data_IF_157507636258
#
_entry.id   IF_157507636258
#
_cell.length_a   1.000
_cell.length_b   1.000
_cell.length_c   1.000
_cell.angle_alpha   90.00
_cell.angle_beta   90.00
_cell.angle_gamma   90.00
#
_symmetry.space_group_name_H-M   'P 1'
#
loop_
_entity.id
_entity.type
_entity.pdbx_description
1 polymer ?
#
# COMPACT_ATOMS: atom_id res chain seq x y z
N UNK A 1 36.70 5.61 44.52
CA UNK A 1 35.15 4.58 44.57
C UNK A 1 34.28 5.09 43.35
N UNK A 2 33.52 6.07 43.88
CA UNK A 2 32.74 7.13 42.72
C UNK A 2 32.73 7.12 41.57
N UNK A 3 34.59 7.27 40.70
CA UNK A 3 35.15 7.59 40.30
C UNK A 3 34.89 6.53 38.99
N UNK A 4 35.14 5.47 39.88
CA UNK A 4 34.74 4.29 38.80
C UNK A 4 33.50 3.43 38.74
N UNK A 5 32.32 4.44 39.69
CA UNK A 5 30.79 4.08 39.24
C UNK A 5 30.59 4.51 38.26
N UNK A 6 30.66 6.15 38.25
CA UNK A 6 30.65 6.78 37.15
C UNK A 6 30.91 6.07 35.68
N UNK A 7 32.19 5.64 35.76
CA UNK A 7 32.56 5.14 34.69
C UNK A 7 31.92 4.10 34.08
N UNK A 8 31.65 2.93 35.10
CA UNK A 8 30.71 1.56 34.64
C UNK A 8 29.60 2.39 34.19
N UNK A 9 28.93 3.02 34.65
CA UNK A 9 28.04 3.94 34.21
C UNK A 9 27.37 4.15 33.28
N UNK A 10 28.83 4.97 33.30
CA UNK A 10 28.85 6.02 31.38
C UNK A 10 29.09 4.92 30.24
N UNK A 11 29.71 3.66 30.51
CA UNK A 11 30.15 2.73 29.77
C UNK A 11 28.73 1.78 29.41
N UNK A 12 27.80 1.68 30.39
CA UNK A 12 26.83 0.93 30.18
C UNK A 12 25.73 1.54 29.81
N UNK A 13 25.69 3.20 29.85
CA UNK A 13 24.50 3.80 29.00
C UNK A 13 25.44 4.27 27.39
N UNK A 14 26.35 4.15 27.02
CA UNK A 14 26.97 3.79 25.58
C UNK A 14 26.90 2.62 25.37
N UNK A 15 27.01 1.27 25.80
CA UNK A 15 26.65 0.22 25.48
C UNK A 15 25.15 0.24 24.72
N UNK A 16 24.01 0.68 25.71
CA UNK A 16 22.90 0.59 25.17
C UNK A 16 22.53 1.45 23.69
N UNK A 17 23.01 2.20 23.60
CA UNK A 17 22.45 3.27 22.61
C UNK A 17 23.03 2.42 21.03
N UNK A 18 23.74 1.60 21.03
CA UNK A 18 24.73 0.76 19.77
C UNK A 18 23.30 -0.47 19.50
N UNK A 19 22.72 -1.16 20.10
CA UNK A 19 21.59 -1.93 19.56
C UNK A 19 20.78 -1.39 19.33
N UNK A 20 20.23 -0.50 18.80
CA UNK A 20 18.78 -0.10 18.36
C UNK A 20 18.58 0.36 16.25
N UNK A 21 19.81 -0.26 15.83
CA UNK A 21 19.61 0.31 14.70
C UNK A 21 19.96 -1.48 13.70
N UNK A 22 18.74 -2.22 14.27
CA UNK A 22 19.04 -3.18 13.05
C UNK A 22 17.82 -2.83 11.58
N UNK A 23 17.91 -2.38 10.63
CA UNK A 23 17.46 -2.15 9.19
C UNK A 23 17.02 -3.42 9.37
N UNK A 24 15.30 -3.52 9.45
CA UNK A 24 14.95 -5.11 9.27
C UNK A 24 15.03 -5.04 7.74
N UNK A 25 15.76 -5.24 7.12
CA UNK A 25 15.93 -5.82 5.22
C UNK A 25 14.93 -7.03 5.46
N UNK A 26 13.66 -6.79 4.85
CA UNK A 26 13.22 -7.83 4.39
C UNK A 26 13.21 -8.00 3.03
N UNK A 27 13.33 -9.70 2.93
CA UNK A 27 13.19 -9.76 1.62
C UNK A 27 12.17 -9.87 0.87
N UNK A 28 12.49 -9.61 -0.69
CA UNK A 28 11.42 -9.65 -1.73
C UNK A 28 10.69 -11.30 -2.12
N UNK A 29 9.51 -10.82 -1.97
CA UNK A 29 8.72 -11.79 -2.14
C UNK A 29 8.45 -12.29 -3.38
N UNK A 30 8.80 -13.71 -3.59
CA UNK A 30 8.69 -14.99 -4.19
C UNK A 30 8.32 -14.36 -5.80
N UNK A 31 7.19 -13.65 -5.28
CA UNK A 31 6.43 -12.84 -6.82
C UNK A 31 6.13 -11.78 -6.97
N UNK A 32 7.37 -10.74 -7.45
CA UNK A 32 7.54 -9.46 -7.21
C UNK A 32 6.79 -8.61 -8.44
N UNK A 33 5.90 -7.97 -7.90
CA UNK A 33 4.66 -7.08 -8.99
C UNK A 33 5.83 -5.84 -9.50
N UNK A 34 5.02 -5.27 -10.59
CA UNK A 34 5.65 -4.16 -10.94
C UNK A 34 5.21 -3.21 -10.53
N UNK A 35 5.71 -1.82 -9.77
CA UNK A 35 5.02 -0.87 -9.43
C UNK A 35 3.67 -0.25 -10.25
N UNK A 36 3.91 -0.46 -11.06
CA UNK A 36 2.80 0.17 -12.34
C UNK A 36 1.76 -0.81 -12.12
N UNK A 37 1.76 -2.44 -11.99
CA UNK A 37 0.64 -3.20 -11.89
C UNK A 37 0.32 -2.59 -10.66
N UNK A 38 0.99 -2.63 -9.85
CA UNK A 38 0.25 -2.62 -8.34
C UNK A 38 -0.42 -1.28 -7.95
N UNK A 39 -0.24 -0.22 -8.73
CA UNK A 39 -0.70 1.12 -8.41
C UNK A 39 -2.09 0.90 -9.59
N UNK A 40 -1.91 -0.20 -10.73
CA UNK A 40 -3.27 -0.36 -11.11
C UNK A 40 -4.32 -1.43 -10.31
N UNK A 41 -4.00 -1.94 -9.16
CA UNK A 41 -4.37 -3.17 -8.79
C UNK A 41 -4.97 -2.03 -7.64
N UNK A 42 -4.19 -1.16 -7.00
CA UNK A 42 -4.43 -0.50 -5.73
C UNK A 42 -5.64 0.48 -6.48
N UNK A 43 -5.36 1.45 -7.62
CA UNK A 43 -6.11 2.19 -8.30
C UNK A 43 -7.77 1.27 -8.73
N UNK A 44 -7.81 0.34 -8.87
CA UNK A 44 -8.75 -0.41 -8.83
C UNK A 44 -9.61 -0.72 -7.58
N UNK A 45 -9.40 -1.14 -6.56
CA UNK A 45 -9.68 -1.22 -4.81
C UNK A 45 -9.88 -0.36 -4.60
N UNK A 46 -9.15 1.17 -4.77
CA UNK A 46 -9.70 2.20 -4.67
C UNK A 46 -11.43 2.60 -4.38
N UNK A 47 -11.16 2.54 -6.23
CA UNK A 47 -12.47 2.61 -7.08
C UNK A 47 -13.79 1.30 -6.44
N UNK A 48 -13.14 0.38 -5.91
CA UNK A 48 -14.36 -0.49 -5.90
C UNK A 48 -15.03 -0.33 -4.26
N UNK A 49 -13.74 0.38 -2.58
CA UNK A 49 -13.87 0.42 -2.19
C UNK A 49 -14.59 1.94 -2.03
N UNK A 50 -14.56 2.93 -2.73
CA UNK A 50 -15.19 3.83 -2.92
C UNK A 50 -16.82 4.26 -3.49
N UNK A 51 -16.73 2.74 -4.26
CA UNK A 51 -18.59 2.77 -5.23
C UNK A 51 -19.24 1.77 -4.13
N UNK A 52 -18.92 1.05 -2.60
CA UNK A 52 -19.38 0.61 -2.04
C UNK A 52 -19.55 1.52 -0.16
N UNK A 53 -18.73 2.96 -0.44
CA UNK A 53 -18.79 3.52 0.88
C UNK A 53 -19.86 3.54 1.49
N UNK A 54 -21.19 4.05 0.59
CA UNK A 54 -22.63 4.55 0.99
C UNK A 54 -23.30 3.22 1.04
N UNK A 55 -22.63 2.07 1.12
CA UNK A 55 -23.33 0.55 1.37
C UNK A 55 -23.08 0.59 2.58
N UNK A 56 -24.17 0.20 3.13
CA UNK A 56 -24.20 -1.02 4.96
C UNK A 56 -24.99 -1.95 4.59
N UNK A 57 -24.33 -2.87 6.00
CA UNK A 57 -24.36 -3.69 5.96
C UNK A 57 -24.23 -5.28 5.44
N UNK A 58 -24.30 -6.19 5.83
CA UNK A 58 -23.97 -7.85 5.18
C UNK A 58 -23.53 -7.77 3.56
N UNK A 59 -24.60 -7.05 3.25
CA UNK A 59 -24.76 -7.22 1.72
C UNK A 59 -23.68 -6.28 1.10
N UNK A 60 -23.09 -5.05 1.57
CA UNK A 60 -21.68 -5.08 1.66
C UNK A 60 -20.59 -5.59 1.28
N UNK A 61 -20.62 -6.41 2.41
CA UNK A 61 -19.07 -7.30 2.78
C UNK A 61 -19.37 -8.58 1.43
N UNK A 62 -19.85 -8.86 1.29
CA UNK A 62 -20.20 -10.31 0.83
C UNK A 62 -19.99 -9.52 -1.15
N UNK A 63 -21.31 -8.37 -1.47
CA UNK A 63 -20.42 -7.96 -2.65
C UNK A 63 -18.96 -7.33 -2.85
N UNK A 64 -18.54 -6.31 -1.82
CA UNK A 64 -17.40 -6.75 -2.31
C UNK A 64 -16.54 -7.00 -2.01
N UNK A 65 -16.46 -8.83 -1.19
CA UNK A 65 -15.86 -9.71 -1.23
C UNK A 65 -15.81 -10.26 -2.88
N UNK A 66 -16.92 -10.62 -2.91
CA UNK A 66 -17.04 -11.07 -4.46
C UNK A 66 -15.74 -9.98 -5.87
N UNK A 67 -16.21 -8.71 -5.65
CA UNK A 67 -15.58 -8.16 -6.71
C UNK A 67 -14.07 -7.73 -6.28
N UNK A 68 -13.98 -7.97 -5.12
CA UNK A 68 -12.26 -8.40 -5.07
C UNK A 68 -11.34 -9.23 -5.39
N UNK A 69 -12.04 -10.52 -5.28
CA UNK A 69 -11.72 -11.39 -6.17
C UNK A 69 -11.85 -11.67 -7.58
N UNK A 70 -12.66 -10.53 -8.47
CA UNK A 70 -12.62 -10.31 -9.73
C UNK A 70 -11.42 -9.79 -9.88
N UNK A 71 -11.18 -8.16 -9.06
CA UNK A 71 -10.04 -7.79 -9.47
C UNK A 71 -8.78 -8.90 -8.99
N UNK A 72 -8.58 -9.38 -8.71
CA UNK A 72 -7.50 -9.95 -8.29
C UNK A 72 -7.35 -11.07 -9.51
N UNK A 73 -8.80 -11.39 -9.82
CA UNK A 73 -9.11 -12.15 -11.19
C UNK A 73 -8.20 -11.85 -12.55
N UNK A 74 -8.61 -10.79 -12.69
CA UNK A 74 -8.09 -9.99 -13.39
C UNK A 74 -6.65 -9.56 -13.53
N UNK A 75 -6.07 -9.33 -12.59
CA UNK A 75 -4.71 -9.17 -12.50
C UNK A 75 -3.89 -10.61 -12.03
N UNK A 76 -4.52 -12.14 -12.50
CA UNK A 76 -4.23 -13.04 -12.39
C UNK A 76 -3.21 -12.99 -11.06
N UNK A 77 -3.64 -12.87 -10.19
CA UNK A 77 -2.37 -12.86 -8.58
C UNK A 77 -3.50 -13.16 -7.53
N UNK A 78 -3.23 -13.91 -6.51
CA UNK A 78 -3.81 -14.38 -5.19
C UNK A 78 -3.30 -12.75 -4.13
N UNK A 79 -4.68 -12.91 -3.46
CA UNK A 79 -4.54 -12.28 -2.17
C UNK A 79 -3.25 -12.01 -1.21
N UNK A 80 -2.37 -13.05 -1.09
CA UNK A 80 -1.26 -13.05 -0.85
C UNK A 80 -0.59 -12.72 -1.27
N UNK A 81 -0.10 -13.26 -2.72
CA UNK A 81 0.88 -12.01 -3.29
C UNK A 81 0.74 -10.46 -3.17
N UNK A 82 -0.09 -9.76 -3.35
CA UNK A 82 -0.83 -8.76 -3.31
C UNK A 82 -0.41 -7.79 -1.82
N UNK A 83 -0.64 -9.14 -0.78
CA UNK A 83 -0.62 -8.49 0.83
C UNK A 83 1.48 -8.05 0.88
N UNK A 84 1.72 -9.32 0.43
CA UNK A 84 3.73 -9.14 0.86
C UNK A 84 3.71 -8.05 -0.34
N UNK A 85 3.81 -7.96 -1.12
CA UNK A 85 4.13 -6.87 -2.34
C UNK A 85 4.18 -5.05 -1.77
N UNK A 86 2.74 -5.22 -1.09
CA UNK A 86 2.60 -4.18 0.00
C UNK A 86 3.16 -3.80 1.05
N UNK A 87 3.38 -5.11 1.62
CA UNK A 87 4.15 -4.75 2.95
C UNK A 87 5.91 -4.57 2.42
N UNK A 88 6.20 -5.42 1.56
CA UNK A 88 7.47 -5.66 1.25
C UNK A 88 7.87 -3.73 0.84
N UNK A 89 6.74 -3.23 0.23
CA UNK A 89 7.54 -1.56 -0.14
C UNK A 89 6.83 -0.72 0.83
N UNK A 90 6.23 -1.11 1.59
CA UNK A 90 5.85 -0.25 3.18
C UNK A 90 7.65 -0.17 3.67
N UNK A 91 8.10 -1.83 3.85
CA UNK A 91 9.32 -1.52 4.23
C UNK A 91 10.41 -0.72 3.58
N UNK A 92 10.48 -1.07 2.16
CA UNK A 92 11.27 -0.23 1.24
C UNK A 92 11.05 1.39 1.38
N UNK A 93 10.10 1.76 2.64
CA UNK A 93 9.78 3.15 2.19
C UNK A 93 9.57 3.66 0.52
N UNK A 94 8.46 2.84 -0.32
CA UNK A 94 8.32 3.53 -1.61
C UNK A 94 6.80 3.55 -1.91
N UNK A 95 5.94 3.22 -0.60
CA UNK A 95 4.18 3.13 -0.51
C UNK A 95 4.02 4.69 -0.46
N UNK A 96 4.55 5.71 -0.29
CA UNK A 96 4.15 6.77 -0.31
C UNK A 96 4.03 7.57 -2.05
N UNK A 97 5.29 7.21 -3.10
CA UNK A 97 5.25 7.32 -4.14
C UNK A 97 4.74 5.99 -5.44
N UNK A 98 4.50 4.96 -4.78
CA UNK A 98 2.90 4.00 -5.18
C UNK A 98 1.77 4.91 -5.12
N UNK A 99 1.42 5.56 -3.65
CA UNK A 99 0.15 6.03 -3.05
C UNK A 99 -0.02 6.95 -4.17
N UNK A 100 1.17 8.19 -4.71
CA UNK A 100 1.08 9.08 -4.99
C UNK A 100 0.66 8.46 -6.73
N UNK A 101 1.14 8.09 -7.14
CA UNK A 101 0.77 7.69 -8.82
C UNK A 101 -0.10 6.65 -8.91
N UNK A 102 -1.09 6.35 -7.93
CA UNK A 102 -2.24 5.81 -7.96
C UNK A 102 -3.26 6.88 -8.16
N UNK A 103 -2.79 8.03 -6.76
CA UNK A 103 -3.74 8.94 -6.97
C UNK A 103 -3.78 10.05 -8.34
N UNK A 104 -2.48 10.10 -9.20
CA UNK A 104 -2.44 10.64 -10.43
C UNK A 104 -3.30 9.81 -11.57
N UNK A 105 -3.20 8.47 -11.16
CA UNK A 105 -4.17 7.82 -11.96
C UNK A 105 -5.29 7.84 -12.14
N UNK A 106 -5.91 7.95 -10.52
CA UNK A 106 -7.39 8.47 -10.59
C UNK A 106 -8.15 9.91 -10.89
N UNK A 107 -6.80 10.63 -11.02
CA UNK A 107 -7.29 11.84 -11.35
C UNK A 107 -6.83 12.07 -12.97
N UNK A 108 -6.44 10.88 -13.41
CA UNK A 108 -6.13 11.27 -14.90
C UNK A 108 -7.78 10.25 -15.90
N UNK A 109 -7.81 9.63 -14.92
CA UNK A 109 -9.69 8.29 -15.26
C UNK A 109 -10.77 9.64 -15.30
N UNK A 110 -10.22 9.86 -14.24
CA UNK A 110 -11.55 10.84 -13.72
C UNK A 110 -11.79 12.70 -14.84
N UNK A 111 -10.64 12.90 -15.40
CA UNK A 111 -11.00 14.38 -16.51
C UNK A 111 -11.72 13.38 -18.14
N UNK A 112 -10.88 12.12 -17.63
CA UNK A 112 -11.29 11.28 -19.21
C UNK A 112 -12.64 11.12 -19.18
N UNK A 113 -13.23 10.99 -18.08
CA UNK A 113 -14.69 10.33 -18.15
C UNK A 113 -15.67 11.27 -18.49
N UNK A 114 -15.12 12.59 -17.71
CA UNK A 114 -15.76 14.03 -17.81
C UNK A 114 -15.87 14.60 -18.69
N UNK A 115 -14.37 14.19 -19.89
CA UNK A 115 -14.63 14.85 -21.18
C UNK A 115 -15.55 14.05 -22.19
N UNK A 116 -15.70 13.12 -21.95
CA UNK A 116 -16.02 11.52 -22.73
C UNK A 116 -17.71 12.14 -22.32
N UNK A 117 -18.37 12.89 -21.51
CA UNK A 117 -19.45 12.97 -20.89
C UNK A 117 -20.12 14.26 -21.04
N UNK A 118 -18.85 15.35 -21.60
CA UNK A 118 -19.63 16.72 -22.16
C UNK A 118 -19.39 16.75 -23.61
N UNK A 119 -18.68 15.72 -24.78
CA UNK A 119 -18.68 15.14 -25.76
C UNK A 119 -20.44 14.32 -26.12
N UNK A 120 -20.87 13.66 -25.19
CA UNK A 120 -22.14 12.89 -25.17
C UNK A 120 -23.20 13.85 -25.20
N UNK A 121 -22.92 15.18 -24.48
CA UNK A 121 -24.71 15.94 -23.91
C UNK A 121 -24.36 17.09 -25.13
N UNK A 122 -23.52 17.12 -26.30
CA UNK A 122 -23.41 17.92 -27.10
C UNK A 122 -23.58 17.47 -28.60
N UNK A 123 -24.18 16.09 -28.75
CA UNK A 123 -24.86 15.59 -29.68
C UNK A 123 -25.59 15.11 -29.49
#
# INVERSE_FOLDING_TARGET
MIRLVLFLSLLNLLGLIGFSCSSREMDPPEVLLSDSLLVNILADSYILNAAFNQTAGSIKDSISEAYRNQILDKYQISQEVLDQNVEWRYEQERMDTIFNRMMDRLNYLELHISSESDRKANN
#
